data_IF_621048330902
#
_entry.id   IF_621048330902
#
_cell.length_a   1.000
_cell.length_b   1.000
_cell.length_c   1.000
_cell.angle_alpha   90.00
_cell.angle_beta   90.00
_cell.angle_gamma   90.00
#
_symmetry.space_group_name_H-M   'P 1'
#
loop_
_entity.id
_entity.type
_entity.pdbx_description
1 polymer ?
#
# COMPACT_ATOMS: atom_id res chain seq x y z
N UNK A 1 -35.38 4.45 17.39
CA UNK A 1 -34.05 3.57 17.08
C UNK A 1 -32.99 3.96 16.03
N UNK A 2 -32.35 5.44 16.12
CA UNK A 2 -31.76 5.59 15.02
C UNK A 2 -30.33 4.41 15.20
N UNK A 3 -29.56 3.78 13.94
CA UNK A 3 -28.34 3.89 13.59
C UNK A 3 -27.64 4.24 14.13
N UNK A 4 -27.25 4.48 15.27
CA UNK A 4 -25.65 5.43 15.35
C UNK A 4 -24.76 4.43 14.91
N UNK A 5 -24.44 4.99 13.35
CA UNK A 5 -23.11 4.26 12.54
C UNK A 5 -22.34 5.21 13.18
N UNK A 6 -21.76 4.75 14.61
CA UNK A 6 -20.38 5.44 14.81
C UNK A 6 -19.46 4.41 14.14
N UNK A 7 -19.01 5.66 13.11
CA UNK A 7 -17.64 5.89 11.69
C UNK A 7 -16.86 4.93 12.45
N UNK A 8 -17.06 3.25 12.87
CA UNK A 8 -15.25 2.65 13.23
C UNK A 8 -14.16 3.48 12.08
N UNK A 9 -13.58 3.99 12.74
CA UNK A 9 -12.35 4.64 11.87
C UNK A 9 -11.65 3.48 11.56
N UNK A 10 -10.91 3.45 10.34
CA UNK A 10 -9.87 2.18 9.76
C UNK A 10 -9.40 2.96 9.10
N UNK A 11 -8.05 2.37 9.31
CA UNK A 11 -6.55 2.88 8.37
C UNK A 11 -6.59 1.80 7.55
N UNK A 12 -6.04 2.54 5.96
CA UNK A 12 -6.11 1.46 4.97
C UNK A 12 -4.00 1.42 4.89
N UNK A 13 -3.83 1.05 5.09
CA UNK A 13 -1.97 0.50 4.87
C UNK A 13 -1.89 0.14 3.49
N UNK A 14 -0.67 0.55 2.64
CA UNK A 14 -0.27 -0.33 0.90
C UNK A 14 0.78 0.16 1.22
N UNK A 15 1.45 -1.43 0.46
CA UNK A 15 2.54 -1.75 -0.18
C UNK A 15 2.35 -1.84 -1.64
N UNK A 16 2.96 -1.28 -2.39
CA UNK A 16 3.24 -1.48 -3.80
C UNK A 16 4.56 -1.88 -4.22
N UNK A 17 4.18 -3.05 -5.34
CA UNK A 17 5.56 -3.17 -6.39
C UNK A 17 4.95 -2.91 -7.76
N UNK A 18 5.90 -2.09 -8.35
CA UNK A 18 5.64 -2.15 -9.98
C UNK A 18 4.52 -1.70 -11.05
N UNK A 19 3.84 -3.14 -10.63
CA UNK A 19 1.99 -3.40 -11.45
C UNK A 19 1.46 -3.52 -10.22
N UNK A 20 1.56 -3.94 -9.24
CA UNK A 20 0.23 -3.78 -7.89
C UNK A 20 0.16 -3.37 -6.65
N UNK A 21 -0.82 -3.12 -5.75
CA UNK A 21 -0.50 -2.87 -4.32
C UNK A 21 -1.39 -3.74 -3.95
N UNK A 22 -0.94 -3.78 -2.50
CA UNK A 22 -1.43 -4.74 -1.74
C UNK A 22 -1.83 -4.08 -0.16
N UNK A 23 -3.57 -3.69 -0.26
CA UNK A 23 -4.06 -2.77 0.28
C UNK A 23 -4.62 -3.74 1.43
N UNK A 24 -4.16 -3.55 3.03
CA UNK A 24 -4.71 -4.05 4.10
C UNK A 24 -5.29 -2.83 4.79
N UNK A 25 -6.60 -2.88 4.96
CA UNK A 25 -7.36 -2.16 6.10
C UNK A 25 -7.25 -2.96 7.42
N UNK A 26 -7.25 -2.06 8.69
CA UNK A 26 -7.23 -2.35 10.02
C UNK A 26 -8.47 -1.49 10.87
N UNK A 27 -9.22 -1.65 11.66
CA UNK A 27 -9.56 -0.79 12.52
C UNK A 27 -8.99 -0.43 13.53
N UNK A 28 -9.32 -0.02 14.40
CA UNK A 28 -8.72 1.26 15.37
C UNK A 28 -7.69 0.32 16.25
N UNK A 29 -8.43 -1.11 16.76
CA UNK A 29 -8.48 -1.83 17.63
C UNK A 29 -7.05 -3.22 16.89
N UNK A 30 -7.00 -3.00 15.53
CA UNK A 30 -5.70 -3.68 14.88
C UNK A 30 -6.28 -5.18 14.28
N UNK A 31 -7.68 -4.87 14.50
CA UNK A 31 -8.26 -6.07 13.44
C UNK A 31 -8.16 -5.67 12.50
N UNK A 32 -8.02 -7.29 11.63
CA UNK A 32 -8.08 -6.75 10.16
C UNK A 32 -9.43 -7.06 8.90
N UNK A 33 -10.13 -5.69 8.73
CA UNK A 33 -11.09 -5.78 8.38
C UNK A 33 -11.44 -6.00 7.11
N UNK A 34 -10.21 -5.94 6.39
CA UNK A 34 -10.43 -6.40 4.65
C UNK A 34 -8.44 -6.77 3.98
N UNK A 35 -8.51 -6.94 3.42
CA UNK A 35 -7.15 -7.25 2.06
C UNK A 35 -7.21 -7.29 1.03
N UNK A 36 -6.78 -6.21 0.15
CA UNK A 36 -6.93 -6.49 -1.33
C UNK A 36 -5.71 -6.14 -2.14
N UNK A 37 -5.19 -7.20 -3.35
CA UNK A 37 -4.82 -6.78 -4.05
C UNK A 37 -4.93 -6.34 -5.40
N UNK A 38 -4.68 -5.01 -5.40
CA UNK A 38 -5.21 -4.28 -6.74
C UNK A 38 -3.88 -4.48 -7.58
N UNK A 39 -4.59 -4.58 -8.96
CA UNK A 39 -3.26 -4.90 -10.14
C UNK A 39 -3.66 -2.66 -10.69
N UNK A 40 -2.12 -2.67 -10.55
CA UNK A 40 -2.12 -0.99 -10.95
C UNK A 40 -1.81 -1.01 -12.91
N UNK A 41 -2.01 -2.07 -13.45
CA UNK A 41 -1.38 -1.99 -14.56
C UNK A 41 -2.61 -2.88 -15.66
N UNK A 42 -3.42 -2.47 -16.33
CA UNK A 42 -4.21 -2.95 -17.51
C UNK A 42 -4.12 -3.87 -17.81
N UNK A 43 -5.22 -4.85 -17.90
CA UNK A 43 -5.27 -6.06 -18.76
C UNK A 43 -4.53 -6.09 -19.79
N UNK A 44 -3.74 -7.16 -20.30
CA UNK A 44 -2.78 -7.06 -21.32
C UNK A 44 -1.71 -5.96 -21.03
N UNK A 45 -1.31 -5.52 -20.61
CA UNK A 45 0.10 -4.38 -20.29
C UNK A 45 1.07 -5.66 -19.40
N UNK A 46 1.94 -5.27 -19.15
CA UNK A 46 3.15 -6.84 -18.87
C UNK A 46 3.73 -6.06 -17.86
N UNK A 47 3.78 -6.70 -16.50
CA UNK A 47 4.32 -6.73 -15.51
C UNK A 47 5.42 -5.97 -15.56
N UNK A 48 5.49 -4.62 -14.51
CA UNK A 48 6.57 -4.43 -14.45
C UNK A 48 7.46 -3.48 -15.73
N UNK A 49 7.01 -2.28 -16.26
CA UNK A 49 7.19 -1.20 -17.81
C UNK A 49 8.77 -0.95 -17.78
N UNK A 50 9.45 -1.29 -16.77
CA UNK A 50 10.96 -0.77 -16.83
C UNK A 50 11.55 -2.54 -17.37
N UNK A 51 10.80 -3.19 -17.78
CA UNK A 51 10.74 -4.79 -18.09
C UNK A 51 10.81 -4.48 -19.99
N UNK A 52 9.62 -3.51 -20.34
CA UNK A 52 9.35 -3.81 -21.47
C UNK A 52 9.25 -2.75 -22.71
N UNK A 53 9.04 -1.28 -21.80
CA UNK A 53 10.08 0.18 -22.77
C UNK A 53 11.55 -0.35 -22.85
N UNK A 54 11.87 -0.29 -21.62
CA UNK A 54 13.45 -0.95 -21.63
C UNK A 54 13.63 -1.59 -22.43
N UNK A 55 12.81 -2.63 -22.93
CA UNK A 55 13.03 -4.09 -23.62
C UNK A 55 13.17 -3.70 -25.29
N UNK A 56 12.41 -2.64 -25.58
CA UNK A 56 12.14 -1.72 -26.42
C UNK A 56 13.79 -1.01 -27.22
N UNK A 57 13.92 -0.61 -26.14
CA UNK A 57 15.52 0.08 -26.40
C UNK A 57 16.68 -0.84 -26.01
N UNK A 58 16.92 -1.94 -25.76
CA UNK A 58 17.68 -2.73 -25.56
C UNK A 58 17.71 -4.35 -25.73
N UNK A 59 16.39 -4.25 -26.39
CA UNK A 59 15.81 -5.97 -26.88
C UNK A 59 15.06 -6.45 -26.25
N UNK A 60 14.54 -8.04 -27.06
CA UNK A 60 13.28 -8.54 -26.84
C UNK A 60 12.10 -8.84 -27.29
N UNK A 61 12.06 -7.41 -27.98
CA UNK A 61 11.11 -7.32 -29.12
C UNK A 61 11.01 -6.40 -30.19
N UNK A 62 12.41 -6.22 -30.22
CA UNK A 62 13.03 -5.39 -31.54
C UNK A 62 12.35 -5.53 -32.62
N UNK A 63 11.83 -7.34 -32.70
CA UNK A 63 12.09 -7.76 -34.22
C UNK A 63 10.51 -7.71 -34.15
N UNK A 64 9.46 -7.55 -33.54
CA UNK A 64 8.09 -7.37 -33.32
C UNK A 64 7.59 -6.67 -34.17
N UNK A 65 5.81 -6.89 -35.36
CA UNK A 65 5.70 -6.23 -36.05
C UNK A 65 5.10 -4.31 -35.32
N UNK A 66 4.46 -4.55 -33.96
CA UNK A 66 4.17 -4.05 -33.24
C UNK A 66 5.06 -3.27 -32.39
N UNK A 67 6.53 -3.25 -32.64
CA UNK A 67 7.46 -2.85 -31.74
C UNK A 67 7.78 -1.22 -31.99
N UNK A 68 7.79 -0.64 -30.94
CA UNK A 68 7.66 1.20 -31.08
C UNK A 68 9.47 1.26 -30.78
N UNK A 69 10.39 1.34 -31.90
CA UNK A 69 11.95 1.53 -30.93
C UNK A 69 12.10 2.83 -30.65
N UNK A 70 12.80 3.09 -29.56
CA UNK A 70 12.54 4.35 -29.12
C UNK A 70 14.51 4.34 -28.22
N UNK A 71 15.07 5.62 -28.49
CA UNK A 71 16.18 5.32 -28.13
C UNK A 71 16.58 5.36 -26.32
N UNK A 72 17.49 4.34 -26.28
CA UNK A 72 18.33 3.97 -24.75
C UNK A 72 17.65 5.51 -23.66
N UNK A 73 18.35 6.03 -24.28
CA UNK A 73 18.24 7.73 -23.53
C UNK A 73 16.78 8.02 -23.27
N UNK A 74 16.10 7.91 -24.22
CA UNK A 74 14.50 8.58 -23.85
C UNK A 74 13.86 7.84 -23.55
N UNK A 75 14.27 6.03 -23.34
CA UNK A 75 12.95 5.10 -22.39
C UNK A 75 13.64 5.59 -21.13
N UNK A 76 14.80 5.60 -20.62
CA UNK A 76 15.57 5.99 -19.30
C UNK A 76 15.11 7.55 -18.88
N UNK A 77 14.88 8.43 -19.53
CA UNK A 77 14.21 9.86 -19.07
C UNK A 77 12.62 9.48 -19.10
N UNK A 78 12.43 8.56 -19.87
CA UNK A 78 10.40 8.43 -19.75
C UNK A 78 10.41 7.84 -18.23
N UNK A 79 10.96 6.87 -18.33
CA UNK A 79 10.82 5.78 -16.96
C UNK A 79 11.41 6.85 -15.56
N UNK A 80 12.46 7.69 -15.81
CA UNK A 80 12.58 8.73 -14.10
C UNK A 80 11.18 9.67 -14.24
N UNK A 81 10.73 10.07 -15.49
CA UNK A 81 9.65 11.65 -15.36
C UNK A 81 8.59 10.83 -14.60
N UNK A 82 7.74 9.56 -15.47
CA UNK A 82 6.94 8.58 -14.81
C UNK A 82 7.44 8.41 -12.88
N UNK A 83 8.50 7.96 -12.80
CA UNK A 83 9.02 7.72 -11.35
C UNK A 83 8.57 8.90 -10.03
N UNK A 84 8.89 10.27 -10.93
CA UNK A 84 9.25 11.58 -10.37
C UNK A 84 7.66 11.53 -10.29
N UNK A 85 6.82 11.43 -10.94
CA UNK A 85 5.54 12.08 -11.11
C UNK A 85 4.30 11.23 -10.15
N UNK A 86 5.24 10.05 -10.05
CA UNK A 86 4.57 8.52 -9.23
C UNK A 86 5.07 8.99 -7.74
N UNK A 87 6.20 9.40 -7.04
CA UNK A 87 6.74 9.82 -5.98
C UNK A 87 6.26 11.16 -5.85
N UNK A 88 5.77 11.87 -6.39
CA UNK A 88 4.89 13.36 -6.31
C UNK A 88 3.46 13.29 -5.70
N UNK A 89 2.82 12.23 -6.62
CA UNK A 89 1.68 12.34 -6.32
C UNK A 89 1.43 11.11 -4.99
N UNK A 90 2.37 10.16 -4.77
CA UNK A 90 2.22 9.49 -3.50
C UNK A 90 2.61 10.59 -2.39
N UNK A 91 3.33 11.06 -2.53
CA UNK A 91 3.66 11.98 -0.91
C UNK A 91 2.47 13.10 -0.85
N UNK A 92 1.95 13.54 -2.06
CA UNK A 92 0.49 14.37 -1.57
C UNK A 92 -0.68 13.93 -0.96
N UNK A 93 -0.55 12.60 -0.83
CA UNK A 93 -1.70 11.65 -0.89
C UNK A 93 -1.62 10.41 -0.21
N UNK A 94 -0.66 10.07 0.28
CA UNK A 94 -0.16 8.87 2.02
C UNK A 94 1.06 9.41 2.90
N UNK A 95 0.64 9.21 3.51
CA UNK A 95 1.94 9.13 4.39
C UNK A 95 3.10 8.22 4.08
N UNK A 96 4.20 8.65 4.50
CA UNK A 96 5.47 7.48 4.21
C UNK A 96 5.79 6.93 5.16
N UNK A 97 6.33 5.89 5.29
CA UNK A 97 6.86 5.05 6.03
C UNK A 97 8.13 4.70 5.46
N UNK A 98 9.14 4.54 6.66
CA UNK A 98 10.40 3.58 6.45
C UNK A 98 9.96 2.09 6.61
N UNK A 99 10.56 1.13 5.61
CA UNK A 99 10.31 0.04 5.88
C UNK A 99 10.85 -0.76 7.20
N UNK A 100 11.96 -0.96 7.66
CA UNK A 100 12.52 -0.60 8.60
C UNK A 100 11.79 -0.40 9.85
N UNK A 101 11.36 0.62 10.21
CA UNK A 101 10.94 1.46 11.03
C UNK A 101 9.92 1.02 11.54
N UNK A 102 8.64 1.21 10.35
CA UNK A 102 7.25 0.97 10.10
C UNK A 102 6.55 -0.60 11.16
N UNK A 103 7.61 -1.64 11.19
CA UNK A 103 7.15 -2.63 11.92
C UNK A 103 7.31 -1.76 13.22
N UNK A 104 8.62 -1.19 14.09
CA UNK A 104 8.52 -0.99 15.00
C UNK A 104 7.17 -0.04 15.85
N UNK A 105 6.81 1.03 15.11
CA UNK A 105 6.15 1.81 14.86
C UNK A 105 4.59 1.31 14.82
N UNK A 106 4.49 -0.35 14.41
CA UNK A 106 3.54 -0.96 14.37
C UNK A 106 3.16 -1.23 15.88
N UNK A 107 4.10 -1.84 16.73
CA UNK A 107 4.50 -2.58 17.49
C UNK A 107 4.31 -1.72 18.60
N UNK A 108 4.43 -0.41 18.88
CA UNK A 108 4.21 1.13 19.77
C UNK A 108 3.30 1.31 19.99
N UNK A 109 2.63 1.10 18.31
CA UNK A 109 0.87 1.56 18.11
C UNK A 109 -0.31 0.20 18.93
N UNK A 110 0.78 -0.53 18.89
CA UNK A 110 -0.14 -1.77 19.96
C UNK A 110 0.28 -2.08 21.03
N UNK A 111 1.05 -1.84 21.70
CA UNK A 111 1.50 -1.61 22.82
C UNK A 111 2.01 -3.48 23.01
N UNK A 112 2.60 -3.99 21.80
CA UNK A 112 3.48 -5.33 21.69
C UNK A 112 4.32 -5.12 21.65
N UNK A 113 5.34 -6.29 22.28
CA UNK A 113 6.93 -6.20 21.90
C UNK A 113 6.97 -6.95 20.96
N UNK A 114 6.42 -8.41 20.32
CA UNK A 114 6.30 -8.94 19.38
C UNK A 114 4.69 -8.84 18.23
N UNK A 115 5.70 -7.86 17.48
CA UNK A 115 4.46 -7.36 16.31
C UNK A 115 4.87 -8.70 15.02
N UNK A 116 5.88 -9.14 14.88
CA UNK A 116 6.03 -10.76 13.66
C UNK A 116 4.74 -11.76 14.68
N UNK A 117 4.88 -12.00 15.25
CA UNK A 117 4.02 -12.67 16.06
C UNK A 117 2.63 -12.68 15.91
N UNK A 118 2.32 -11.14 16.16
CA UNK A 118 1.11 -11.02 15.68
C UNK A 118 0.44 -10.58 14.71
N UNK A 119 1.50 -10.32 13.54
CA UNK A 119 1.38 -10.23 12.06
C UNK A 119 1.14 -11.71 11.38
N UNK A 120 1.94 -12.79 11.86
CA UNK A 120 1.62 -14.23 12.08
C UNK A 120 0.14 -14.97 11.67
N UNK A 121 -0.02 -14.02 13.07
CA UNK A 121 -1.36 -14.72 13.66
C UNK A 121 -2.61 -14.00 12.99
N UNK A 122 -2.41 -12.72 12.84
CA UNK A 122 -3.51 -12.24 11.82
C UNK A 122 -3.55 -12.86 10.32
N UNK A 123 -2.62 -13.20 9.92
CA UNK A 123 -2.36 -14.32 8.98
C UNK A 123 -3.03 -15.32 8.29
N UNK A 124 -2.77 -16.26 9.78
CA UNK A 124 -3.59 -17.35 9.96
C UNK A 124 -4.97 -16.95 9.95
N UNK A 125 -6.00 -16.12 10.42
CA UNK A 125 -7.01 -15.98 10.75
C UNK A 125 -7.65 -15.82 8.94
N UNK A 126 -7.19 -15.16 8.23
CA UNK A 126 -7.78 -14.77 6.73
C UNK A 126 -7.25 -15.89 6.04
N UNK A 127 -6.53 -16.60 5.98
CA UNK A 127 -5.47 -17.96 5.11
C UNK A 127 -4.64 -17.01 4.13
N UNK A 128 -4.14 -17.87 2.62
CA UNK A 128 -3.11 -17.36 2.03
C UNK A 128 -3.60 -16.77 0.65
N UNK A 129 -2.97 -15.87 0.46
CA UNK A 129 -1.71 -15.46 0.83
C UNK A 129 -1.21 -14.34 2.14
N UNK A 130 -0.48 -14.60 2.34
CA UNK A 130 0.14 -13.79 3.37
C UNK A 130 1.35 -13.56 3.61
N UNK A 131 1.55 -12.97 2.29
CA UNK A 131 3.57 -12.03 1.78
C UNK A 131 3.83 -11.09 3.12
N UNK A 132 5.47 -11.09 2.33
CA UNK A 132 6.03 -9.98 2.99
C UNK A 132 4.75 -8.76 2.68
N UNK A 133 4.89 -8.30 1.44
CA UNK A 133 3.99 -7.19 1.08
C UNK A 133 2.66 -7.30 2.34
N UNK A 134 2.05 -8.06 1.95
CA UNK A 134 0.44 -7.82 3.31
C UNK A 134 1.12 -8.03 4.46
N UNK A 135 2.56 -8.29 5.16
CA UNK A 135 2.75 -7.88 6.40
C UNK A 135 2.91 -5.95 7.22
N UNK A 136 3.85 -5.75 5.44
CA UNK A 136 4.43 -4.28 5.61
C UNK A 136 3.01 -3.19 5.15
N UNK A 137 2.02 -3.65 4.48
CA UNK A 137 0.53 -2.59 4.44
C UNK A 137 0.25 -3.05 5.84
N UNK A 138 0.20 -4.58 6.21
CA UNK A 138 -0.66 -4.30 7.90
C UNK A 138 0.35 -3.62 8.74
N UNK A 139 1.28 -3.82 9.20
CA UNK A 139 2.62 -2.80 9.65
C UNK A 139 2.38 -1.22 9.56
N UNK A 140 2.38 -1.08 8.11
CA UNK A 140 1.73 0.94 7.93
C UNK A 140 0.11 1.10 8.29
N UNK A 141 -0.56 0.02 8.18
CA UNK A 141 -1.88 0.22 8.50
C UNK A 141 -1.75 0.73 10.08
N UNK A 142 -1.13 -0.35 10.70
CA UNK A 142 -0.76 -0.23 12.39
C UNK A 142 -0.46 1.18 12.94
N UNK A 143 0.81 1.52 12.46
CA UNK A 143 1.75 2.73 12.24
C UNK A 143 0.80 4.18 12.66
N UNK A 144 0.57 4.31 11.25
CA UNK A 144 -0.48 5.00 11.02
C UNK A 144 -1.68 5.57 12.38
N UNK A 145 -2.09 4.49 12.67
CA UNK A 145 -3.29 4.55 14.08
C UNK A 145 -3.05 5.50 15.18
N UNK A 146 -1.29 5.46 15.64
CA UNK A 146 -0.73 6.24 16.20
C UNK A 146 -0.66 8.00 16.10
N UNK A 147 -0.20 7.90 14.92
CA UNK A 147 -0.45 9.29 14.40
C UNK A 147 -1.61 10.05 14.20
N UNK A 148 -2.26 9.52 13.73
CA UNK A 148 -4.12 10.08 13.74
C UNK A 148 -4.53 10.65 15.18
N UNK A 149 -4.71 11.44 14.97
CA UNK A 149 -5.97 12.26 16.03
C UNK A 149 -6.81 11.28 16.51
N UNK A 150 -6.57 10.90 17.88
CA UNK A 150 -7.96 10.60 18.62
C UNK A 150 -9.04 11.27 18.04
N UNK A 151 -10.20 10.68 17.38
CA UNK A 151 -10.96 11.29 17.22
C UNK A 151 -12.12 11.56 18.31
N UNK A 152 -12.13 13.33 18.47
CA UNK A 152 -12.87 13.63 19.53
C UNK A 152 -14.17 13.50 19.42
N UNK A 153 -14.87 12.89 20.62
CA UNK A 153 -16.30 12.32 21.07
C UNK A 153 -17.21 13.68 20.71
N UNK A 154 -17.96 13.89 19.69
CA UNK A 154 -18.41 15.04 20.07
C UNK A 154 -19.53 14.75 20.90
N UNK A 155 -19.04 15.89 21.90
CA UNK A 155 -20.32 15.84 22.94
C UNK A 155 -21.35 16.22 22.71
N UNK A 156 -22.27 15.73 22.45
CA UNK A 156 -23.88 16.31 21.95
C UNK A 156 -23.97 17.78 23.25
N UNK A 157 -24.02 18.74 22.55
CA UNK A 157 -24.43 19.70 23.76
C UNK A 157 -25.60 19.85 24.06
N UNK A 158 -26.53 19.22 23.78
CA UNK A 158 -27.53 18.90 23.97
C UNK A 158 -28.08 17.44 24.83
N UNK A 159 -27.33 17.09 25.37
CA UNK A 159 -27.55 15.40 25.69
C UNK A 159 -28.34 16.00 27.52
N UNK A 160 -29.37 15.44 27.81
CA UNK A 160 -30.18 16.08 28.71
C UNK A 160 -29.47 15.41 30.31
#
# INVERSE_FOLDING_TARGET
>A
MARERTQRAATVGVAEHGNAAVLVTVARGGELLDRRRVDLTDPGLPTHPHHHEGSWAVGRYLDSPWARPIALADAVALVERVRESAARGARERLDGYDRERVFLEAAAALGLEDVDGFLHAMGRSIGPPWQAKHKLAAAAALAAQASSPRPVRKVDPDAP
#
